data_IF_127630412813
#
_entry.id   IF_127630412813
#
_cell.length_a   1.000
_cell.length_b   1.000
_cell.length_c   1.000
_cell.angle_alpha   90.00
_cell.angle_beta   90.00
_cell.angle_gamma   90.00
#
_symmetry.space_group_name_H-M   'P 1'
#
loop_
_entity.id
_entity.type
_entity.pdbx_description
1 polymer ?
#
# COMPACT_ATOMS: atom_id res chain seq x y z
N UNK A 1 -2.88 14.37 -9.75
CA UNK A 1 -1.46 13.79 -9.59
C UNK A 1 -1.77 12.46 -10.10
N UNK A 2 -1.53 12.09 -11.35
CA UNK A 2 -1.18 11.00 -11.89
C UNK A 2 -0.55 10.09 -11.24
N UNK A 3 -0.98 9.33 -10.20
CA UNK A 3 -0.06 8.48 -9.47
C UNK A 3 0.44 7.26 -10.49
N UNK A 4 -0.42 6.64 -10.90
CA UNK A 4 -0.36 5.53 -11.93
C UNK A 4 1.46 5.66 -12.57
N UNK A 5 0.87 6.71 -13.17
CA UNK A 5 2.02 6.93 -14.43
C UNK A 5 3.49 7.49 -13.74
N UNK A 6 3.52 8.16 -12.06
CA UNK A 6 4.44 8.04 -11.42
C UNK A 6 5.44 6.72 -10.98
N UNK A 7 3.94 6.12 -10.71
CA UNK A 7 4.68 4.44 -10.17
C UNK A 7 5.20 3.79 -11.00
N UNK A 8 4.27 3.93 -12.27
CA UNK A 8 5.09 2.96 -13.59
C UNK A 8 6.70 3.73 -14.07
N UNK A 9 6.53 4.84 -13.88
CA UNK A 9 7.94 5.47 -14.08
C UNK A 9 8.98 5.32 -13.20
N UNK A 10 8.82 5.23 -11.88
CA UNK A 10 9.65 4.76 -11.01
C UNK A 10 10.18 3.09 -11.06
N UNK A 11 9.13 2.20 -11.13
CA UNK A 11 9.28 0.94 -11.30
C UNK A 11 10.54 0.54 -12.27
N UNK A 12 9.63 1.15 -13.47
CA UNK A 12 10.72 1.05 -15.06
C UNK A 12 11.99 1.51 -14.78
N UNK A 13 11.78 2.84 -14.45
CA UNK A 13 13.37 3.58 -14.66
C UNK A 13 14.28 2.90 -13.28
N UNK A 14 14.42 2.48 -12.44
CA UNK A 14 14.79 2.00 -11.30
C UNK A 14 15.16 0.19 -11.49
N UNK A 15 13.96 -0.60 -12.32
CA UNK A 15 14.95 -1.81 -12.71
C UNK A 15 15.59 -1.85 -13.66
N UNK A 16 15.22 -0.50 -14.73
CA UNK A 16 16.35 -0.59 -15.72
C UNK A 16 17.64 -0.26 -15.28
N UNK A 17 18.20 0.59 -14.28
CA UNK A 17 18.85 1.32 -13.92
C UNK A 17 19.74 -0.04 -12.88
N UNK A 18 19.41 -0.78 -12.62
CA UNK A 18 19.79 -2.12 -11.75
C UNK A 18 20.30 -3.25 -12.59
N UNK A 19 20.53 -2.84 -14.22
CA UNK A 19 20.13 -3.90 -14.63
C UNK A 19 19.44 -5.27 -15.19
N UNK A 20 18.19 -4.93 -14.30
CA UNK A 20 17.03 -5.86 -14.25
C UNK A 20 15.82 -5.79 -14.26
N UNK A 21 15.37 -4.96 -15.72
CA UNK A 21 13.94 -4.58 -16.29
C UNK A 21 12.63 -4.91 -15.80
N UNK A 22 11.54 -4.57 -15.07
CA UNK A 22 10.68 -5.44 -14.86
C UNK A 22 9.61 -5.45 -15.76
N UNK A 23 9.19 -6.44 -16.73
CA UNK A 23 8.37 -6.52 -17.86
C UNK A 23 7.03 -5.70 -17.30
N UNK A 24 6.32 -4.45 -18.24
CA UNK A 24 5.50 -3.59 -18.19
C UNK A 24 4.46 -4.21 -18.20
N UNK A 25 4.05 -5.36 -18.98
CA UNK A 25 2.73 -6.62 -18.76
C UNK A 25 2.97 -7.19 -17.72
N UNK A 26 4.10 -7.36 -16.73
CA UNK A 26 4.02 -8.46 -15.47
C UNK A 26 3.12 -7.68 -14.06
N UNK A 27 2.99 -6.63 -14.12
CA UNK A 27 2.28 -5.74 -13.33
C UNK A 27 0.99 -4.84 -13.35
N UNK A 28 0.31 -4.63 -12.92
CA UNK A 28 -0.85 -3.68 -13.07
C UNK A 28 -0.65 -2.40 -11.84
N UNK A 29 -1.00 -1.55 -12.30
CA UNK A 29 -1.69 -0.27 -11.02
C UNK A 29 -2.78 0.36 -11.36
N UNK A 30 -3.23 0.02 -10.25
CA UNK A 30 -5.22 -0.06 -10.02
C UNK A 30 -5.78 1.08 -8.86
N UNK A 31 -5.62 2.27 -9.30
CA UNK A 31 -5.98 3.56 -8.46
C UNK A 31 -7.53 3.61 -8.00
N UNK A 32 -7.48 2.35 -6.91
CA UNK A 32 -9.07 2.53 -6.37
C UNK A 32 -9.59 3.52 -5.89
N UNK A 33 -8.95 4.75 -6.35
CA UNK A 33 -10.07 5.94 -5.79
C UNK A 33 -10.44 6.56 -4.52
N UNK A 34 -10.74 7.73 -4.22
CA UNK A 34 -11.45 7.98 -2.88
C UNK A 34 -13.24 8.65 -3.07
N UNK A 35 -13.95 7.66 -2.39
CA UNK A 35 -13.77 6.56 -1.60
C UNK A 35 -13.00 5.64 -2.26
N UNK A 36 -12.65 4.36 -1.91
CA UNK A 36 -12.17 2.93 -2.19
C UNK A 36 -13.27 2.00 -1.74
N UNK A 37 -13.38 1.08 -3.04
CA UNK A 37 -13.59 -0.74 -2.76
C UNK A 37 -13.08 -1.13 -1.97
N UNK A 38 -12.69 -1.42 -0.75
CA UNK A 38 -12.16 -2.85 0.02
C UNK A 38 -11.81 -3.85 -0.69
N UNK A 39 -10.60 -4.55 -1.68
CA UNK A 39 -10.24 -5.87 -2.02
C UNK A 39 -10.67 -6.97 -1.37
N UNK A 40 -11.28 -7.78 -2.23
CA UNK A 40 -12.14 -9.21 -1.69
C UNK A 40 -11.22 -10.55 -1.61
N UNK A 41 -10.19 -10.40 -2.41
CA UNK A 41 -9.18 -11.09 -2.94
C UNK A 41 -8.07 -10.86 -3.54
N UNK A 42 -6.65 -11.23 -3.55
CA UNK A 42 -5.90 -10.99 -4.30
C UNK A 42 -5.95 -12.13 -5.33
N UNK A 43 -5.89 -11.58 -6.40
CA UNK A 43 -5.81 -12.68 -7.40
C UNK A 43 -4.91 -13.69 -7.48
N UNK A 44 -5.35 -14.89 -7.92
CA UNK A 44 -4.54 -15.81 -7.71
C UNK A 44 -3.46 -15.86 -8.84
N UNK A 45 -2.15 -16.58 -8.33
CA UNK A 45 -0.66 -15.95 -9.03
C UNK A 45 -0.34 -14.58 -8.99
N UNK A 46 -0.77 -13.84 -7.91
CA UNK A 46 -0.48 -12.70 -7.97
C UNK A 46 0.20 -12.13 -6.50
N UNK A 47 1.18 -11.57 -6.84
CA UNK A 47 1.46 -10.49 -5.61
C UNK A 47 0.63 -9.11 -5.76
N UNK A 48 0.96 -7.93 -4.38
CA UNK A 48 0.65 -6.66 -4.60
C UNK A 48 1.46 -6.23 -3.70
N UNK A 49 1.85 -4.41 -3.96
CA UNK A 49 2.35 -3.98 -2.84
C UNK A 49 0.75 -2.74 -3.30
N UNK A 50 0.55 -2.43 -2.12
CA UNK A 50 -0.66 -1.47 -1.54
C UNK A 50 -0.56 -0.07 -0.91
N UNK A 51 -1.37 1.09 -1.06
CA UNK A 51 -0.57 2.17 -0.75
C UNK A 51 -2.01 2.72 -0.25
N UNK A 52 -1.84 3.54 0.74
CA UNK A 52 -3.18 4.52 1.42
C UNK A 52 -3.01 5.73 1.50
N UNK A 53 -3.56 6.40 0.82
CA UNK A 53 -3.30 8.29 1.14
C UNK A 53 -4.68 8.79 1.59
N UNK A 54 -4.21 9.90 2.88
CA UNK A 54 -4.86 10.83 3.25
C UNK A 54 -4.44 12.07 3.08
N UNK A 55 -5.34 13.23 2.18
CA UNK A 55 -4.86 14.82 2.28
C UNK A 55 -3.80 14.58 2.00
N UNK A 56 -3.18 14.04 0.58
CA UNK A 56 -1.91 13.79 0.20
C UNK A 56 -0.84 13.42 0.70
N UNK A 57 -0.95 12.68 2.37
CA UNK A 57 -0.01 11.79 2.98
C UNK A 57 -0.22 10.40 2.54
N UNK A 58 0.75 10.10 2.16
CA UNK A 58 1.01 7.95 2.16
C UNK A 58 0.81 7.94 4.26
N UNK A 59 -0.01 7.31 3.97
CA UNK A 59 0.21 6.88 5.48
C UNK A 59 0.82 5.80 5.67
N UNK A 60 0.20 4.58 4.97
CA UNK A 60 0.78 3.66 4.95
C UNK A 60 1.28 2.48 3.61
N UNK A 61 1.84 1.99 3.35
CA UNK A 61 2.86 1.12 2.36
C UNK A 61 3.26 -0.04 2.73
N UNK A 62 2.52 -1.43 2.27
CA UNK A 62 2.46 -2.75 2.52
C UNK A 62 2.54 -3.54 1.16
N UNK A 63 3.01 -4.47 1.99
CA UNK A 63 3.53 -6.08 0.57
C UNK A 63 2.26 -6.91 0.94
N UNK A 64 1.59 -7.99 0.03
CA UNK A 64 1.39 -9.27 0.29
C UNK A 64 1.67 -10.04 -0.85
N UNK A 65 2.17 -11.40 -0.32
CA UNK A 65 2.77 -12.14 -1.50
C UNK A 65 1.26 -13.00 -1.49
N UNK A 66 1.66 -13.95 -2.95
CA UNK A 66 0.30 -15.12 -2.81
C UNK A 66 -0.19 -15.97 -2.05
N UNK A 67 0.47 -16.04 -0.66
CA UNK A 67 0.26 -16.66 0.52
C UNK A 67 -0.69 -15.63 1.58
N UNK A 68 -0.44 -14.39 1.50
CA UNK A 68 -0.60 -13.32 2.21
C UNK A 68 -2.16 -12.66 2.27
N UNK A 69 -3.08 -13.42 1.57
CA UNK A 69 -4.83 -12.85 1.17
C UNK A 69 -5.33 -12.02 2.21
N UNK A 70 -4.91 -11.73 3.34
CA UNK A 70 -5.70 -11.07 4.66
C UNK A 70 -4.58 -9.74 4.45
N UNK A 71 -3.47 -9.56 4.30
CA UNK A 71 -2.50 -9.02 4.40
C UNK A 71 -3.64 -7.78 3.16
N UNK A 72 -3.64 -7.95 2.14
CA UNK A 72 -4.55 -7.28 1.13
C UNK A 72 -5.45 -6.84 1.46
N UNK A 73 -6.12 -7.71 2.24
CA UNK A 73 -7.94 -7.39 1.88
C UNK A 73 -8.25 -7.09 2.82
N UNK A 74 -7.89 -7.28 4.17
CA UNK A 74 -8.59 -7.12 5.54
C UNK A 74 -7.46 -6.32 6.62
N UNK A 75 -6.51 -6.65 6.78
CA UNK A 75 -5.67 -6.02 7.59
C UNK A 75 -5.69 -4.78 8.17
N UNK A 76 -5.53 -4.05 6.98
CA UNK A 76 -5.46 -2.85 7.13
C UNK A 76 -7.12 -2.08 8.02
N UNK A 77 -7.85 -2.94 7.54
CA UNK A 77 -9.35 -2.43 7.91
C UNK A 77 -9.84 -3.02 9.58
N UNK A 78 -8.95 -3.81 9.63
CA UNK A 78 -8.98 -4.16 11.76
C UNK A 78 -8.14 -4.07 12.52
N UNK A 79 -8.60 -4.33 13.48
CA UNK A 79 -7.79 -4.17 14.80
C UNK A 79 -6.97 -5.14 15.31
N UNK A 80 -6.65 -6.01 14.34
CA UNK A 80 -6.10 -7.67 14.65
C UNK A 80 -4.33 -7.89 14.60
N UNK A 81 -3.67 -6.77 14.20
CA UNK A 81 -2.20 -6.62 14.61
C UNK A 81 -2.28 -5.80 14.51
N UNK A 82 -0.70 -5.16 15.63
CA UNK A 82 -0.05 -3.91 16.29
C UNK A 82 -0.13 -2.92 14.32
N UNK A 83 0.41 -3.34 13.47
CA UNK A 83 0.95 -2.73 12.50
C UNK A 83 -0.24 -2.49 11.54
N UNK A 84 -1.29 -2.28 11.64
CA UNK A 84 -2.53 -2.00 11.21
C UNK A 84 -2.69 -0.65 11.00
N UNK A 85 -3.33 -0.31 9.33
CA UNK A 85 -3.64 1.21 9.53
C UNK A 85 -4.91 1.34 10.54
N UNK A 86 -5.93 0.84 10.84
CA UNK A 86 -6.48 1.07 11.53
C UNK A 86 -6.40 1.13 12.79
N UNK A 87 -5.06 0.44 13.42
CA UNK A 87 -4.33 0.51 14.80
C UNK A 87 -3.56 2.12 14.78
N UNK A 88 -3.00 2.14 13.79
CA UNK A 88 -1.87 3.35 13.28
C UNK A 88 -3.13 4.46 13.46
N UNK A 89 -4.04 5.07 13.10
CA UNK A 89 -5.04 6.02 13.15
C UNK A 89 -5.32 6.16 14.45
N UNK A 90 -5.84 5.13 15.15
CA UNK A 90 -6.26 5.05 16.23
C UNK A 90 -5.17 5.85 17.20
N UNK A 91 -4.06 5.76 17.24
CA UNK A 91 -3.26 6.05 17.94
C UNK A 91 -1.57 7.09 17.49
N UNK A 92 -2.30 7.70 16.19
CA UNK A 92 -2.00 9.20 16.08
C UNK A 92 -2.48 10.16 16.29
N UNK A 93 -2.11 11.12 17.42
CA UNK A 93 -2.39 12.40 18.03
C UNK A 93 -3.12 13.27 17.20
N UNK A 94 -2.36 12.88 15.57
CA UNK A 94 -2.67 14.49 14.73
C UNK A 94 -4.02 13.56 14.06
N UNK A 95 -4.83 12.41 14.37
CA UNK A 95 -6.01 12.07 14.00
C UNK A 95 -7.51 12.01 14.90
N UNK A 96 -7.07 12.93 15.78
CA UNK A 96 -8.08 13.09 17.44
C UNK A 96 -8.85 13.96 16.70
N UNK A 97 -8.74 15.00 16.00
CA UNK A 97 -9.90 15.97 15.25
C UNK A 97 -10.66 15.06 14.37
N UNK A 98 -10.77 14.01 13.57
CA UNK A 98 -11.69 13.54 12.83
C UNK A 98 -12.73 12.40 12.98
N UNK A 99 -12.28 12.40 14.48
CA UNK A 99 -13.43 11.45 15.65
C UNK A 99 -13.63 10.17 15.13
N UNK A 100 -12.35 9.62 14.88
CA UNK A 100 -12.30 7.90 14.39
C UNK A 100 -12.47 7.23 15.57
N UNK A 101 -12.38 6.29 15.48
CA UNK A 101 -12.97 5.49 16.91
C UNK A 101 -12.70 3.88 16.49
N UNK A 102 -12.62 2.83 17.69
CA UNK A 102 -12.53 1.11 16.62
C UNK A 102 -13.75 0.87 15.80
N UNK A 103 -15.11 1.58 16.32
CA UNK A 103 -16.07 1.08 15.86
C UNK A 103 -16.39 1.86 14.17
N UNK A 104 -15.82 3.01 14.19
CA UNK A 104 -16.33 3.76 12.80
C UNK A 104 -14.71 3.32 11.90
N UNK A 105 -13.65 3.39 12.51
CA UNK A 105 -11.99 3.31 11.25
C UNK A 105 -12.41 2.28 10.12
N UNK A 106 -13.23 1.35 10.10
CA UNK A 106 -12.78 0.66 8.67
C UNK A 106 -13.62 1.28 7.98
N UNK A 107 -14.64 2.17 8.41
CA UNK A 107 -15.65 2.97 7.23
C UNK A 107 -14.72 4.68 7.14
N UNK A 108 -14.08 4.48 7.97
CA UNK A 108 -13.53 6.10 7.66
C UNK A 108 -12.20 5.72 6.65
N UNK A 109 -11.41 4.64 7.17
CA UNK A 109 -10.33 4.56 5.77
C UNK A 109 -11.22 4.30 4.34
N UNK A 110 -12.17 3.69 4.61
CA UNK A 110 -12.70 3.02 3.22
C UNK A 110 -13.29 4.79 2.40
N UNK A 111 -13.83 5.88 3.05
CA UNK A 111 -14.47 6.91 2.71
C UNK A 111 -13.63 8.03 2.96
N UNK A 112 -12.05 7.77 3.46
CA UNK A 112 -11.48 8.66 3.27
C UNK A 112 -9.69 8.53 2.77
N UNK A 113 -9.59 7.58 3.04
CA UNK A 113 -8.71 6.87 2.08
C UNK A 113 -8.56 6.97 0.91
N UNK A 114 -7.86 7.17 -0.11
CA UNK A 114 -7.51 6.72 -1.61
C UNK A 114 -6.80 5.77 -1.46
N UNK A 115 -6.87 4.48 -1.88
CA UNK A 115 -5.77 3.39 -2.15
C UNK A 115 -5.18 3.25 -3.41
N UNK A 116 -4.49 3.15 -3.81
CA UNK A 116 -3.60 2.50 -4.82
C UNK A 116 -2.58 1.04 -4.82
N UNK A 117 -3.25 -0.21 -5.31
CA UNK A 117 -2.49 -0.99 -5.74
C UNK A 117 -1.56 -1.43 -6.94
N UNK A 118 -0.45 -2.03 -6.36
CA UNK A 118 0.22 -2.51 -7.58
C UNK A 118 0.13 -4.06 -7.74
N UNK A 119 -0.66 -4.82 -8.56
CA UNK A 119 -0.29 -5.96 -8.51
C UNK A 119 0.40 -6.82 -9.73
N UNK A 120 0.96 -7.52 -8.95
CA UNK A 120 2.39 -8.41 -9.54
C UNK A 120 2.51 -9.66 -10.13
N UNK A 121 3.12 -10.17 -11.23
CA UNK A 121 2.73 -11.41 -11.32
C UNK A 121 3.54 -11.92 -10.19
N UNK A 122 3.25 -13.32 -9.70
CA UNK A 122 3.61 -14.21 -8.43
C UNK A 122 5.52 -14.47 -9.07
N UNK A 123 5.43 -15.16 -10.79
CA UNK A 123 6.86 -15.53 -11.16
C UNK A 123 8.35 -14.88 -11.39
N UNK A 124 7.93 -13.22 -10.91
CA UNK A 124 8.55 -12.59 -10.46
C UNK A 124 9.40 -12.57 -9.26
N UNK A 125 8.66 -13.05 -8.85
CA UNK A 125 9.62 -13.63 -6.87
C UNK A 125 9.42 -12.66 -6.17
N UNK A 126 9.71 -12.87 -4.87
CA UNK A 126 9.89 -12.13 -3.73
C UNK A 126 10.84 -10.82 -3.61
N UNK A 127 11.98 -10.53 -4.60
CA UNK A 127 12.92 -9.90 -4.48
C UNK A 127 12.11 -8.64 -5.77
N UNK A 128 11.09 -8.69 -6.84
CA UNK A 128 11.00 -7.73 -7.44
C UNK A 128 9.50 -7.26 -6.34
N UNK A 129 9.59 -8.22 -5.86
CA UNK A 129 7.97 -7.57 -4.62
C UNK A 129 9.07 -6.32 -3.77
N UNK A 130 9.80 -7.20 -3.13
CA UNK A 130 10.57 -6.15 -2.35
C UNK A 130 11.23 -4.73 -2.98
N UNK A 131 11.71 -5.35 -4.44
CA UNK A 131 12.27 -3.68 -4.62
C UNK A 131 11.05 -2.76 -4.75
N UNK A 132 9.65 -3.06 -5.15
CA UNK A 132 8.69 -2.50 -5.80
C UNK A 132 8.43 -1.61 -4.56
N UNK A 133 7.95 -2.37 -3.66
CA UNK A 133 7.93 -2.01 -2.07
C UNK A 133 8.58 -0.97 -1.39
N UNK A 134 10.44 -1.34 -2.02
CA UNK A 134 11.36 -0.18 -1.31
C UNK A 134 11.24 0.78 -2.50
N UNK A 135 10.80 0.71 -3.56
CA UNK A 135 11.07 2.17 -4.53
C UNK A 135 9.81 3.00 -3.72
N UNK A 136 8.55 2.67 -3.36
CA UNK A 136 7.18 3.24 -2.90
C UNK A 136 7.46 3.83 -1.23
N UNK A 137 8.60 2.94 -0.26
CA UNK A 137 8.55 3.54 0.88
C UNK A 137 9.66 4.34 0.78
N UNK A 138 10.21 4.23 -0.30
CA UNK A 138 11.63 5.51 -0.88
C UNK A 138 11.15 6.81 -1.05
N UNK A 139 10.41 6.60 -2.10
CA UNK A 139 9.99 7.77 -2.58
C UNK A 139 8.54 8.78 -1.80
N UNK A 140 7.74 7.87 -1.09
CA UNK A 140 6.96 8.57 -0.56
C UNK A 140 6.80 8.20 1.25
N UNK A 141 8.13 7.99 1.79
CA UNK A 141 8.00 7.89 2.85
C UNK A 141 7.00 7.83 4.25
N UNK A 142 6.34 6.58 4.11
CA UNK A 142 5.06 6.70 4.69
C UNK A 142 4.53 7.08 6.06
N UNK A 143 3.84 7.81 6.04
CA UNK A 143 3.58 7.88 7.91
C UNK A 143 3.95 6.76 8.98
N UNK A 144 3.45 5.72 8.53
CA UNK A 144 2.92 4.68 9.42
C UNK A 144 3.84 3.27 9.21
N UNK A 145 5.19 3.61 8.57
CA UNK A 145 6.37 2.81 8.25
C UNK A 145 7.61 3.05 8.76
N UNK A 146 8.53 2.08 9.17
CA UNK A 146 9.90 2.60 10.02
C UNK A 146 9.40 2.73 11.38
N UNK A 147 10.56 2.29 11.92
CA UNK A 147 10.25 3.01 14.05
C UNK A 147 11.02 4.52 13.83
N UNK A 148 10.32 5.14 14.64
CA UNK A 148 11.10 6.58 14.98
C UNK A 148 12.40 6.78 15.32
N UNK A 149 12.77 5.80 15.39
CA UNK A 149 14.26 5.61 15.61
C UNK A 149 15.56 5.45 14.07
N UNK A 150 14.47 4.62 13.30
CA UNK A 150 14.96 4.41 11.59
C UNK A 150 14.17 6.00 10.71
N UNK A 151 14.03 7.01 11.36
CA UNK A 151 13.18 7.83 10.11
C UNK A 151 14.38 9.20 10.57
#
# INVERSE_FOLDING_TARGET
MNYANEIDSLIQGVSLAIGKPIPREKYEILDRGLPHTQPTRLPFGKMAVYMFLFNSDFLKIGKANHRSNARFCSHHYSLSAPSTLAKSLLADDKMISFNITPSNVKGWIKTNCRRIDIIIDADLGVFALDLIEGIMHYKYEPRYEGFASQR
#
